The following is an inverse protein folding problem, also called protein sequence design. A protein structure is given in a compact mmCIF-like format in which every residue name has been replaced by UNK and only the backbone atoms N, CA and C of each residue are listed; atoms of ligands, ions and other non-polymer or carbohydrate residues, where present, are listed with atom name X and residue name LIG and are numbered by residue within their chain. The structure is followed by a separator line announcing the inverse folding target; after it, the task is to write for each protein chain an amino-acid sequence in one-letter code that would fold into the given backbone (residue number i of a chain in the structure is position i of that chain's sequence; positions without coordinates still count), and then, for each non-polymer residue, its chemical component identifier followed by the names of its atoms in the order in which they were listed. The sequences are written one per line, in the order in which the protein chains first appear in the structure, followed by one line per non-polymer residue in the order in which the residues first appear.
data_IF_080300761689
#
_entry.id   IF_080300761689
#
_cell.length_a   1.000
_cell.length_b   1.000
_cell.length_c   1.000
_cell.angle_alpha   90.00
_cell.angle_beta   90.00
_cell.angle_gamma   90.00
#
_symmetry.space_group_name_H-M   'P 1'
#
loop_
_entity.id
_entity.type
_entity.pdbx_description
1 polymer ?
#
# COMPACT_ATOMS: atom_id res chain seq x y z
N UNK A 1 24.10 -5.67 -29.83
CA UNK A 1 24.36 -4.96 -29.17
C UNK A 1 24.93 -5.40 -28.23
N UNK A 2 26.41 -5.20 -27.93
CA UNK A 2 26.63 -5.55 -26.93
C UNK A 2 26.64 -4.47 -25.93
N UNK A 3 26.21 -4.75 -25.17
CA UNK A 3 26.04 -3.91 -23.59
C UNK A 3 27.09 -3.75 -23.27
N UNK A 4 27.64 -2.57 -22.93
CA UNK A 4 28.60 -1.59 -22.26
C UNK A 4 28.75 -2.08 -20.60
N UNK A 5 29.35 -2.11 -20.26
CA UNK A 5 29.20 -2.24 -18.51
C UNK A 5 29.21 -1.25 -18.02
N UNK A 6 28.30 -0.81 -16.91
CA UNK A 6 27.96 0.43 -16.40
C UNK A 6 29.94 0.82 -15.70
N UNK A 7 29.91 2.01 -16.04
CA UNK A 7 31.22 2.29 -15.15
C UNK A 7 31.29 3.12 -13.77
N UNK A 8 30.47 2.98 -13.50
CA UNK A 8 30.24 3.20 -12.17
C UNK A 8 31.06 2.27 -11.50
N UNK A 9 31.93 2.56 -10.49
CA UNK A 9 33.01 1.84 -9.45
C UNK A 9 31.76 0.88 -8.32
N UNK A 10 30.56 1.58 -8.25
CA UNK A 10 29.77 1.02 -6.89
C UNK A 10 29.21 -0.64 -8.08
N UNK A 11 29.08 -0.69 -9.18
CA UNK A 11 28.72 -1.66 -9.40
C UNK A 11 29.97 -3.00 -9.84
N UNK A 12 31.33 -2.19 -9.63
CA UNK A 12 32.67 -3.40 -9.42
C UNK A 12 32.72 -3.91 -8.55
N UNK A 13 32.64 -3.10 -7.45
CA UNK A 13 33.10 -3.62 -5.92
C UNK A 13 32.29 -4.52 -4.95
N UNK A 14 30.73 -4.30 -5.60
CA UNK A 14 29.75 -5.72 -4.98
C UNK A 14 30.02 -7.37 -6.32
N UNK A 15 30.55 -8.14 -5.48
CA UNK A 15 31.22 -9.01 -5.79
C UNK A 15 29.68 -10.14 -6.45
N UNK A 16 28.35 -9.83 -6.29
CA UNK A 16 27.55 -9.86 -7.10
C UNK A 16 27.71 -9.68 -8.41
N UNK A 17 27.40 -10.90 -9.46
CA UNK A 17 27.53 -10.95 -10.91
C UNK A 17 26.19 -10.11 -11.39
N UNK A 18 26.49 -9.50 -12.64
CA UNK A 18 25.47 -8.20 -12.42
C UNK A 18 24.71 -8.67 -13.56
N UNK A 19 23.57 -10.00 -13.17
CA UNK A 19 22.49 -10.58 -13.36
C UNK A 19 21.52 -11.34 -12.48
N UNK A 20 21.37 -10.60 -11.40
CA UNK A 20 20.94 -11.29 -10.16
C UNK A 20 20.69 -10.28 -8.91
N UNK A 21 18.95 -9.73 -9.17
CA UNK A 21 18.72 -8.56 -8.90
C UNK A 21 17.68 -9.86 -7.14
N UNK A 22 19.38 -10.03 -6.53
CA UNK A 22 19.14 -11.00 -5.87
C UNK A 22 18.48 -9.84 -3.96
N UNK A 23 17.49 -9.99 -4.00
CA UNK A 23 16.56 -9.59 -2.35
C UNK A 23 17.93 -9.56 -1.50
N UNK A 24 18.41 -8.20 -0.39
CA UNK A 24 18.92 -8.44 0.67
C UNK A 24 18.02 -8.28 1.59
N UNK A 25 18.06 -9.23 2.53
CA UNK A 25 16.76 -9.16 3.80
C UNK A 25 17.66 -8.30 4.93
N UNK A 26 16.87 -7.16 5.29
CA UNK A 26 17.43 -6.50 6.06
C UNK A 26 17.47 -7.01 7.64
N UNK A 27 16.14 -6.52 8.20
CA UNK A 27 15.54 -6.83 9.05
C UNK A 27 13.84 -7.51 9.05
N UNK A 28 13.65 -7.85 9.67
CA UNK A 28 11.74 -8.68 9.36
C UNK A 28 10.56 -7.96 8.63
N UNK A 29 10.66 -7.73 7.59
CA UNK A 29 9.74 -7.00 6.50
C UNK A 29 10.06 -5.98 5.80
N UNK A 30 11.60 -6.56 5.73
CA UNK A 30 12.47 -4.78 5.08
C UNK A 30 13.56 -5.71 4.05
N UNK A 31 13.38 -5.47 2.77
CA UNK A 31 14.06 -6.18 1.85
C UNK A 31 14.77 -5.17 0.97
N UNK A 32 16.21 -4.96 0.61
CA UNK A 32 16.56 -4.32 0.09
C UNK A 32 17.37 -4.98 -1.61
N UNK A 33 17.02 -4.24 -2.75
CA UNK A 33 17.25 -4.40 -3.78
C UNK A 33 18.09 -3.43 -4.40
N UNK A 34 19.43 -4.30 -5.32
CA UNK A 34 19.78 -3.05 -5.94
C UNK A 34 19.43 -2.55 -7.74
N UNK A 35 19.43 -1.36 -8.20
CA UNK A 35 18.35 -1.35 -9.41
C UNK A 35 19.32 -1.25 -10.35
N UNK A 36 20.45 -2.40 -10.95
CA UNK A 36 20.91 -1.77 -12.30
C UNK A 36 20.00 -1.74 -13.56
N UNK A 37 20.41 -0.71 -14.38
CA UNK A 37 19.54 -0.37 -15.94
C UNK A 37 18.61 -1.32 -16.03
N UNK A 38 19.23 -2.48 -16.02
CA UNK A 38 18.17 -3.86 -16.79
C UNK A 38 17.51 -4.47 -15.64
N UNK A 39 16.96 -4.10 -14.52
CA UNK A 39 16.58 -5.00 -13.43
C UNK A 39 15.00 -4.15 -12.72
N UNK A 40 14.87 -2.97 -13.57
CA UNK A 40 13.90 -2.26 -12.91
C UNK A 40 12.24 -2.75 -12.96
N UNK A 41 12.45 -3.25 -14.44
CA UNK A 41 10.75 -3.88 -15.20
C UNK A 41 10.27 -5.08 -14.08
N UNK A 42 11.26 -5.72 -12.76
CA UNK A 42 10.97 -6.96 -12.63
C UNK A 42 10.47 -7.21 -11.19
N UNK A 43 9.76 -5.77 -10.82
CA UNK A 43 8.93 -6.28 -9.52
C UNK A 43 7.77 -6.24 -8.99
N UNK A 44 6.83 -7.24 -9.52
CA UNK A 44 5.63 -7.06 -9.49
C UNK A 44 5.53 -8.19 -8.63
N UNK A 45 4.27 -7.30 -7.71
CA UNK A 45 3.71 -7.55 -6.56
C UNK A 45 2.25 -6.82 -6.13
N UNK A 46 1.21 -7.45 -5.60
CA UNK A 46 -0.15 -7.14 -5.75
C UNK A 46 -0.56 -6.90 -4.20
N UNK A 47 0.43 -6.46 -2.87
CA UNK A 47 0.12 -6.60 -1.86
C UNK A 47 -0.04 -5.03 -1.53
N UNK A 48 -1.41 -5.15 -1.05
CA UNK A 48 -1.65 -3.91 0.07
C UNK A 48 -1.03 -3.28 0.64
N UNK A 49 -0.36 -4.18 1.79
CA UNK A 49 0.04 -3.23 2.97
C UNK A 49 1.63 -3.65 2.68
N UNK A 50 2.43 -3.11 1.37
CA UNK A 50 3.45 -3.17 1.15
C UNK A 50 4.12 -1.60 0.37
N UNK A 51 4.88 -1.25 0.77
CA UNK A 51 5.50 0.14 0.85
C UNK A 51 7.09 -0.19 -0.17
N UNK A 52 6.85 0.46 -1.39
CA UNK A 52 8.04 0.66 -2.07
C UNK A 52 8.49 2.03 -2.69
N UNK A 53 9.72 2.18 -1.93
CA UNK A 53 10.79 3.31 -1.86
C UNK A 53 11.91 3.53 -3.09
N UNK A 54 11.64 4.01 -4.18
CA UNK A 54 13.12 3.71 -4.92
C UNK A 54 13.57 5.04 -4.68
N UNK A 55 14.95 4.82 -4.76
CA UNK A 55 16.22 5.88 -4.35
C UNK A 55 16.54 5.91 -5.68
N UNK A 56 17.25 7.01 -6.07
CA UNK A 56 18.22 7.48 -7.46
C UNK A 56 19.00 8.12 -6.92
N UNK A 57 19.92 7.36 -6.78
CA UNK A 57 21.80 7.83 -6.00
C UNK A 57 22.79 8.52 -7.91
N UNK A 58 22.42 8.18 -8.81
CA UNK A 58 22.87 8.64 -10.02
C UNK A 58 21.41 8.44 -11.15
N UNK A 59 21.64 9.46 -12.00
CA UNK A 59 21.19 9.64 -13.28
C UNK A 59 19.63 10.05 -13.29
N UNK A 60 18.58 9.26 -13.94
CA UNK A 60 17.13 9.69 -13.11
C UNK A 60 16.17 7.94 -13.48
N UNK A 61 15.23 8.24 -13.13
CA UNK A 61 14.37 7.05 -13.21
C UNK A 61 12.65 7.84 -13.31
N UNK A 62 12.34 7.48 -14.38
CA UNK A 62 10.98 7.77 -14.87
C UNK A 62 9.93 6.83 -14.96
N UNK A 63 8.73 7.08 -14.34
CA UNK A 63 7.57 6.12 -13.91
C UNK A 63 6.39 7.17 -15.01
N UNK A 64 6.10 5.96 -15.88
CA UNK A 64 4.84 6.29 -16.69
C UNK A 64 3.50 5.30 -15.86
N UNK A 65 2.44 5.62 -15.63
CA UNK A 65 1.10 5.44 -15.51
C UNK A 65 0.30 4.86 -16.82
N UNK A 66 -0.33 4.24 -17.04
CA UNK A 66 -1.21 3.51 -17.79
C UNK A 66 -2.12 4.64 -18.43
N UNK A 67 -2.24 5.98 -17.62
CA UNK A 67 -3.37 6.95 -18.24
C UNK A 67 -1.90 8.01 -18.69
N UNK A 68 -0.89 7.72 -19.17
CA UNK A 68 -0.04 8.44 -19.77
C UNK A 68 1.12 9.65 -18.44
N UNK A 69 0.59 9.73 -17.47
CA UNK A 69 1.05 10.30 -16.28
C UNK A 69 2.46 9.94 -16.04
N UNK A 70 3.75 10.65 -16.44
CA UNK A 70 5.18 10.56 -16.00
C UNK A 70 5.46 11.70 -15.43
N UNK A 71 6.29 11.09 -14.49
CA UNK A 71 7.09 11.35 -13.37
C UNK A 71 8.34 11.13 -12.96
N UNK A 72 9.36 11.60 -12.83
CA UNK A 72 10.75 11.68 -13.05
C UNK A 72 11.42 11.68 -11.41
N UNK A 73 12.29 11.08 -10.80
CA UNK A 73 12.81 11.40 -9.96
C UNK A 73 14.75 11.18 -10.59
N UNK A 74 15.24 11.95 -10.00
CA UNK A 74 16.84 12.55 -10.09
C UNK A 74 17.70 12.14 -9.24
N UNK A 75 18.91 12.46 -9.19
CA UNK A 75 19.94 11.45 -7.85
C UNK A 75 19.39 12.65 -6.84
N UNK A 76 19.47 11.91 -5.97
CA UNK A 76 19.17 12.15 -4.38
C UNK A 76 17.86 12.14 -4.55
N UNK A 77 16.93 12.45 -4.90
CA UNK A 77 15.06 12.32 -4.92
C UNK A 77 15.02 10.37 -4.66
N UNK A 78 13.62 10.69 -4.46
CA UNK A 78 13.05 9.36 -3.93
C UNK A 78 11.62 9.07 -4.06
N UNK A 79 11.09 8.17 -4.66
CA UNK A 79 9.65 7.85 -5.12
C UNK A 79 9.55 7.06 -4.47
N UNK A 80 7.96 6.75 -3.87
CA UNK A 80 7.48 6.12 -2.74
C UNK A 80 5.85 5.85 -3.10
N UNK A 81 5.61 4.66 -3.22
CA UNK A 81 4.34 4.36 -3.43
C UNK A 81 3.66 2.90 -2.41
N UNK A 82 2.40 2.41 -2.26
CA UNK A 82 2.07 1.18 -1.91
C UNK A 82 2.25 0.41 -3.39
N UNK A 83 2.71 -0.74 -2.78
CA UNK A 83 2.55 -1.85 -4.32
C UNK A 83 1.50 -2.31 -5.13
N UNK A 84 0.54 -2.26 -4.38
CA UNK A 84 -0.74 -2.61 -5.31
C UNK A 84 -1.24 -1.15 -6.28
N UNK A 85 -0.66 -0.44 -6.01
CA UNK A 85 -0.98 0.92 -6.38
C UNK A 85 -0.29 1.39 -7.77
N UNK A 86 1.10 0.66 -8.32
CA UNK A 86 1.63 0.92 -9.63
C UNK A 86 1.44 -0.23 -10.84
N UNK A 87 0.10 -1.22 -11.13
CA UNK A 87 -0.06 -2.27 -11.64
C UNK A 87 0.00 -2.52 -13.30
N UNK A 88 -0.06 -0.86 -14.05
CA UNK A 88 -0.05 -0.91 -15.44
C UNK A 88 0.76 -0.19 -15.95
N UNK A 89 1.72 0.67 -14.78
CA UNK A 89 2.77 1.20 -15.58
C UNK A 89 4.42 1.13 -15.82
N UNK A 90 4.95 1.93 -16.85
CA UNK A 90 6.52 1.54 -16.99
C UNK A 90 7.51 2.56 -16.29
N UNK A 91 8.49 1.45 -15.40
CA UNK A 91 9.56 2.39 -14.97
C UNK A 91 11.02 2.20 -15.79
N UNK A 92 10.80 3.35 -16.07
CA UNK A 92 12.59 3.25 -17.57
C UNK A 92 13.41 4.62 -16.57
N UNK A 93 14.94 3.54 -16.08
CA UNK A 93 15.68 4.20 -16.14
C UNK A 93 16.55 5.21 -17.53
N UNK A 94 17.26 6.06 -17.29
CA UNK A 94 17.84 6.50 -18.15
C UNK A 94 19.61 5.76 -18.07
N UNK A 95 20.68 5.97 -19.44
CA UNK A 95 21.61 5.47 -19.42
C UNK A 95 22.38 5.53 -18.20
N UNK A 96 22.66 6.44 -17.18
CA UNK A 96 23.70 6.57 -16.25
C UNK A 96 22.60 6.26 -14.86
N UNK A 97 21.95 5.53 -14.70
CA UNK A 97 20.80 4.78 -13.55
C UNK A 97 21.75 4.63 -13.11
N UNK A 98 21.86 4.62 -11.76
CA UNK A 98 22.61 3.78 -10.03
C UNK A 98 21.39 4.22 -9.43
N UNK A 99 20.95 2.94 -8.65
CA UNK A 99 19.52 2.99 -7.56
C UNK A 99 19.41 2.25 -6.82
N UNK A 100 18.02 2.17 -6.08
CA UNK A 100 17.92 0.89 -5.30
C UNK A 100 16.48 1.02 -4.89
N UNK A 101 15.82 -0.33 -4.75
CA UNK A 101 14.42 -0.20 -3.63
C UNK A 101 14.67 -1.19 -2.54
N UNK A 102 13.87 -0.12 -1.77
CA UNK A 102 13.31 -0.95 -0.28
C UNK A 102 12.18 -1.22 -0.10
N UNK A 103 12.04 -2.25 -0.15
CA UNK A 103 10.47 -3.18 -0.57
C UNK A 103 10.16 -3.10 1.64
N UNK A 104 9.17 -2.67 2.07
CA UNK A 104 8.73 -2.66 3.38
C UNK A 104 7.37 -3.04 3.32
N UNK A 105 7.08 -4.52 4.36
CA UNK A 105 5.84 -5.08 4.55
C UNK A 105 5.69 -4.36 6.47
N UNK A 106 4.56 -3.34 5.74
CA UNK A 106 3.92 -2.48 7.24
C UNK A 106 3.63 -2.84 7.65
N UNK A 107 2.72 -4.05 7.53
CA UNK A 107 2.02 -5.53 8.61
C UNK A 107 3.08 -5.67 10.01
N UNK A 108 4.10 -6.65 9.38
CA UNK A 108 5.66 -7.06 9.82
C UNK A 108 6.01 -5.57 10.76
N UNK A 109 6.33 -4.46 10.28
CA UNK A 109 6.94 -3.70 10.92
C UNK A 109 6.33 -3.05 11.90
N UNK A 110 4.79 -3.04 11.57
CA UNK A 110 3.91 -3.06 12.72
C UNK A 110 4.10 -3.51 14.06
N UNK A 111 4.37 -5.19 13.47
CA UNK A 111 4.46 -6.04 14.94
C UNK A 111 5.89 -6.32 15.65
N UNK A 112 6.90 -5.83 14.44
CA UNK A 112 8.12 -6.03 14.98
C UNK A 112 9.06 -4.88 14.76
N UNK A 113 8.76 -3.74 15.20
CA UNK A 113 9.76 -2.42 14.94
C UNK A 113 11.14 -2.44 15.08
N UNK A 114 12.14 -2.07 14.72
CA UNK A 114 13.24 -1.82 15.24
C UNK A 114 13.37 -1.03 16.46
N UNK A 115 13.93 -0.86 17.07
CA UNK A 115 14.03 -0.13 18.36
C UNK A 115 14.17 1.26 17.58
N UNK A 116 14.82 1.65 17.58
CA UNK A 116 15.09 2.94 16.54
C UNK A 116 13.79 3.42 15.95
N UNK A 117 13.30 2.94 15.30
CA UNK A 117 11.64 3.35 14.65
C UNK A 117 11.13 3.56 15.83
N UNK A 118 10.78 2.63 16.70
CA UNK A 118 9.63 2.58 17.46
C UNK A 118 10.10 3.60 18.97
N UNK A 119 11.22 4.37 19.07
CA UNK A 119 11.34 5.27 20.06
C UNK A 119 11.07 6.59 19.31
N UNK A 120 11.20 6.60 17.82
CA UNK A 120 10.66 7.62 16.93
C UNK A 120 8.93 8.22 16.64
N UNK A 121 8.40 7.02 17.06
CA UNK A 121 6.95 6.66 16.65
C UNK A 121 6.99 6.41 15.52
N UNK A 122 7.76 5.48 14.75
CA UNK A 122 7.36 5.23 12.92
C UNK A 122 7.00 3.98 13.08
N UNK A 123 5.99 3.65 12.88
CA UNK A 123 5.08 2.69 12.78
C UNK A 123 4.83 2.06 11.08
N UNK A 124 4.68 1.23 10.54
CA UNK A 124 3.95 0.86 9.91
C UNK A 124 2.54 1.32 9.66
N UNK A 125 1.62 1.40 10.50
CA UNK A 125 0.75 1.88 10.13
C UNK A 125 0.86 3.90 9.86
N UNK A 126 1.98 4.34 10.26
CA UNK A 126 2.01 5.70 10.53
C UNK A 126 2.67 5.89 8.95
N UNK A 127 3.28 4.84 8.35
CA UNK A 127 3.98 5.08 6.80
C UNK A 127 2.88 4.29 6.05
N UNK A 128 2.29 3.66 6.62
CA UNK A 128 0.59 3.26 5.51
C UNK A 128 -0.17 4.78 5.34
N UNK A 129 -0.35 5.66 6.54
CA UNK A 129 -1.26 6.77 6.52
C UNK A 129 -0.77 7.77 5.51
N UNK A 130 0.83 7.78 5.88
CA UNK A 130 1.61 9.17 5.05
C UNK A 130 1.37 8.78 3.13
N UNK A 131 1.54 7.10 2.78
CA UNK A 131 2.54 6.62 1.67
C UNK A 131 0.93 5.66 0.96
N UNK A 132 0.14 5.43 1.57
CA UNK A 132 -0.60 3.72 1.15
C UNK A 132 -1.94 4.29 0.66
N UNK A 133 -2.29 4.89 1.74
CA UNK A 133 -3.99 5.94 1.65
C UNK A 133 -4.21 6.81 0.10
N UNK A 134 -3.08 7.67 -0.27
CA UNK A 134 -3.23 7.76 -1.66
C UNK A 134 -2.91 6.89 -2.65
N UNK A 135 -3.87 6.99 -3.75
CA UNK A 135 -3.41 5.59 -4.97
C UNK A 135 -1.97 6.90 -5.77
N UNK A 136 -1.63 8.02 -5.52
CA UNK A 136 -0.40 8.35 -6.24
C UNK A 136 0.68 8.19 -5.69
N UNK A 137 1.66 8.17 -6.28
CA UNK A 137 2.84 8.19 -6.28
C UNK A 137 3.75 9.27 -5.13
N UNK A 138 3.97 9.28 -4.23
CA UNK A 138 4.86 10.40 -3.53
C UNK A 138 6.60 10.51 -3.58
N UNK A 139 5.92 11.91 -4.50
CA UNK A 139 8.18 12.15 -5.05
C UNK A 139 8.48 13.10 -3.91
N UNK A 140 9.57 12.64 -3.27
CA UNK A 140 10.90 13.26 -2.52
C UNK A 140 11.84 14.03 -2.89
N UNK A 141 11.63 15.15 -3.07
CA UNK A 141 12.99 16.14 -3.91
C UNK A 141 14.55 15.68 -3.17
N UNK A 142 15.38 15.92 -3.94
CA UNK A 142 16.67 15.55 -3.12
C UNK A 142 17.06 16.75 -2.57
N UNK A 143 17.96 16.04 -1.64
CA UNK A 143 18.05 16.58 -0.19
C UNK A 143 19.64 15.71 0.28
N UNK A 144 20.16 16.78 0.88
CA UNK A 144 21.62 16.57 1.41
C UNK A 144 22.02 15.12 2.39
N UNK A 145 20.33 14.90 3.18
CA UNK A 145 20.32 14.23 4.21
C UNK A 145 20.28 12.89 3.47
N UNK A 146 18.67 12.99 2.51
CA UNK A 146 18.78 11.65 1.48
C UNK A 146 19.88 11.28 0.79
N UNK A 147 20.76 11.85 0.09
CA UNK A 147 21.75 11.68 -0.44
C UNK A 147 22.83 10.60 0.86
N UNK A 148 23.11 11.80 1.80
CA UNK A 148 23.93 10.65 2.49
C UNK A 148 22.96 9.80 2.81
N UNK A 149 21.80 9.29 3.47
CA UNK A 149 21.54 7.84 3.66
C UNK A 149 21.67 7.03 2.64
N UNK A 150 21.48 7.21 1.08
CA UNK A 150 21.62 6.66 -0.22
C UNK A 150 22.86 5.95 0.23
N UNK A 151 23.63 6.64 0.39
CA UNK A 151 25.54 6.43 0.33
C UNK A 151 25.84 5.42 1.85
N UNK A 152 24.68 5.25 2.60
CA UNK A 152 24.91 4.34 3.94
C UNK A 152 24.89 2.24 3.17
N UNK A 153 23.92 2.61 1.55
CA UNK A 153 23.71 1.33 1.27
C UNK A 153 25.28 1.24 0.40
N UNK A 154 25.78 2.03 -0.08
CA UNK A 154 27.28 1.62 -0.93
C UNK A 154 28.43 1.56 -0.49
N UNK A 155 29.27 2.06 -0.89
CA UNK A 155 30.75 2.39 -0.30
C UNK A 155 31.46 1.65 1.03
N UNK A 156 30.98 0.44 1.42
CA UNK A 156 31.11 -0.17 2.74
C UNK A 156 32.36 -1.66 2.50
N UNK A 157 32.91 -1.55 3.47
CA UNK A 157 33.97 -2.93 3.87
C UNK A 157 33.24 -4.10 3.61
N UNK A 158 33.14 -4.82 3.10
CA UNK A 158 32.60 -6.36 3.16
C UNK A 158 32.09 -6.49 4.60
N UNK A 159 33.16 -6.61 5.50
CA UNK A 159 32.96 -6.84 6.66
C UNK A 159 31.55 -6.47 7.69
N UNK A 160 31.58 -5.39 7.03
CA UNK A 160 30.20 -4.40 7.88
C UNK A 160 29.07 -3.88 6.89
N UNK A 161 29.65 -4.09 5.55
CA UNK A 161 28.18 -3.47 4.82
C UNK A 161 26.87 -4.21 5.36
N UNK A 162 26.61 -5.23 5.50
CA UNK A 162 25.18 -5.40 6.00
C UNK A 162 24.79 -4.59 7.40
N UNK A 163 25.84 -4.38 8.00
CA UNK A 163 24.97 -3.06 9.33
C UNK A 163 25.11 -2.19 8.81
N UNK A 164 25.95 -1.45 7.46
CA UNK A 164 25.40 -0.29 7.34
C UNK A 164 24.04 -0.11 6.25
N UNK A 165 23.91 -1.10 5.63
CA UNK A 165 22.32 -1.44 5.32
C UNK A 165 21.55 -1.06 5.96
N UNK A 166 21.41 -1.91 7.16
CA UNK A 166 20.40 -2.14 8.21
C UNK A 166 19.89 -0.52 8.81
N UNK A 167 21.43 0.00 8.57
CA UNK A 167 21.18 1.53 9.32
C UNK A 167 20.81 2.31 8.69
N UNK A 168 21.09 2.24 7.22
CA UNK A 168 20.58 3.02 6.47
C UNK A 168 19.27 3.08 5.96
N UNK A 169 18.59 1.45 5.86
CA UNK A 169 16.89 1.41 5.82
C UNK A 169 16.43 2.16 6.90
N UNK A 170 16.91 2.13 8.14
CA UNK A 170 16.46 2.76 9.30
C UNK A 170 16.43 4.21 9.33
N UNK A 171 17.18 4.37 8.53
CA UNK A 171 17.32 6.09 8.58
C UNK A 171 16.55 6.60 7.30
N UNK A 172 16.29 5.63 6.78
CA UNK A 172 15.61 6.19 5.63
C UNK A 172 13.70 6.04 6.20
N UNK A 173 13.90 5.12 7.02
CA UNK A 173 12.09 4.95 7.24
C UNK A 173 12.33 6.08 8.51
N UNK A 174 12.88 6.57 9.05
CA UNK A 174 12.93 7.26 10.15
C UNK A 174 12.57 8.68 9.25
N UNK A 175 13.73 9.06 8.69
CA UNK A 175 13.38 10.49 7.08
C UNK A 175 11.84 10.06 6.88
N UNK A 176 11.46 8.99 6.45
CA UNK A 176 9.65 8.85 5.34
C UNK A 176 8.64 9.05 6.20
N UNK A 177 9.29 8.90 7.80
CA UNK A 177 8.42 8.64 9.23
C UNK A 177 8.37 10.53 9.76
N UNK A 178 9.47 11.37 9.29
CA UNK A 178 9.39 12.43 9.89
C UNK A 178 8.88 13.28 8.99
N UNK A 179 8.73 12.87 7.39
CA UNK A 179 8.74 13.98 6.26
C UNK A 179 7.40 14.30 6.31
N UNK A 180 7.21 15.63 6.38
CA UNK A 180 6.12 17.13 6.49
C UNK A 180 5.64 16.82 5.30
N UNK A 181 5.10 16.43 4.59
CA UNK A 181 4.00 16.73 3.44
C UNK A 181 3.56 18.22 3.69
N UNK A 182 4.26 19.06 2.43
CA UNK A 182 4.08 20.67 1.75
C UNK A 182 2.40 20.70 2.34
N UNK A 183 1.63 20.85 3.19
CA UNK A 183 0.61 20.56 3.34
C UNK A 183 -0.18 19.95 4.95
N UNK A 184 0.56 20.65 5.86
CA UNK A 184 0.20 19.69 6.78
C UNK A 184 -1.24 19.52 7.84
N UNK A 185 -1.89 21.01 7.60
CA UNK A 185 -3.32 21.47 8.52
C UNK A 185 -4.30 20.82 7.08
N UNK A 186 -4.27 20.88 5.79
CA UNK A 186 -5.31 20.10 5.15
C UNK A 186 -4.86 18.73 5.25
N UNK A 187 -3.58 18.16 5.23
CA UNK A 187 -3.39 16.51 5.23
C UNK A 187 -3.64 16.39 6.42
N UNK A 188 -3.35 16.67 7.63
CA UNK A 188 -3.90 15.96 8.85
C UNK A 188 -5.47 15.95 9.34
N UNK A 189 -6.07 17.05 8.89
CA UNK A 189 -7.73 16.39 8.37
C UNK A 189 -8.00 15.63 7.42
N UNK A 190 -7.17 15.10 6.27
CA UNK A 190 -7.95 14.01 5.69
C UNK A 190 -7.32 12.94 6.07
N UNK A 191 -6.09 12.77 7.02
CA UNK A 191 -5.73 11.58 7.53
C UNK A 191 -6.46 11.63 8.64
N UNK A 192 -7.36 12.42 9.44
CA UNK A 192 -8.37 12.18 10.37
C UNK A 192 -8.94 11.62 9.76
N UNK A 193 -10.02 11.89 8.62
CA UNK A 193 -11.04 11.56 8.00
C UNK A 193 -10.74 10.30 7.35
N UNK A 194 -9.65 10.04 6.87
CA UNK A 194 -8.98 8.28 6.59
C UNK A 194 -9.11 7.42 7.45
N UNK A 195 -8.73 7.82 8.61
CA UNK A 195 -8.97 7.06 9.59
C UNK A 195 -10.44 6.53 10.38
N UNK A 196 -10.89 7.38 10.29
CA UNK A 196 -11.90 7.55 10.54
C UNK A 196 -12.89 6.70 9.50
N UNK A 197 -13.07 6.73 8.80
CA UNK A 197 -13.46 5.87 7.74
C UNK A 197 -12.61 4.35 7.49
N UNK A 198 -11.81 4.25 7.63
CA UNK A 198 -11.03 2.84 7.83
C UNK A 198 -12.03 2.20 9.11
N UNK A 199 -12.15 2.79 10.64
CA UNK A 199 -12.90 2.65 11.74
C UNK A 199 -14.38 2.64 11.54
N UNK A 200 -15.07 3.20 10.74
CA UNK A 200 -16.56 3.13 9.92
C UNK A 200 -16.35 1.47 8.91
N UNK A 201 -15.58 1.55 8.22
CA UNK A 201 -15.59 -0.07 7.81
C UNK A 201 -15.36 -0.99 8.64
N UNK A 202 -14.35 -1.12 9.30
CA UNK A 202 -14.37 -1.92 10.33
C UNK A 202 -15.60 -2.35 10.99
N UNK A 203 -16.41 -1.23 11.68
CA UNK A 203 -17.29 -1.64 12.02
C UNK A 203 -18.50 -2.15 11.72
N UNK A 204 -18.62 -1.88 10.35
CA UNK A 204 -19.84 -1.99 9.31
C UNK A 204 -19.91 -3.47 9.09
N UNK A 205 -18.00 -3.81 9.11
CA UNK A 205 -18.02 -5.37 8.53
C UNK A 205 -18.36 -6.08 9.64
N UNK A 206 -17.66 -5.64 10.68
CA UNK A 206 -18.06 -6.39 11.69
C UNK A 206 -19.35 -6.59 12.86
N UNK A 207 -20.56 -6.03 12.28
CA UNK A 207 -21.72 -5.89 12.43
C UNK A 207 -22.79 -5.53 11.47
N UNK A 208 -22.75 -6.52 10.11
CA UNK A 208 -23.68 -6.64 9.01
C UNK A 208 -25.07 -6.89 9.29
N UNK A 209 -25.28 -7.14 10.66
CA UNK A 209 -26.84 -7.32 10.60
C UNK A 209 -27.45 -6.03 11.01
N UNK A 210 -27.11 -5.24 11.30
CA UNK A 210 -27.04 -4.04 12.02
C UNK A 210 -27.41 -2.73 10.78
N UNK A 211 -28.11 -2.03 10.95
CA UNK A 211 -28.44 -0.83 10.05
C UNK A 211 -28.05 0.15 10.63
N UNK A 212 -27.38 0.96 10.52
CA UNK A 212 -26.34 2.02 10.84
C UNK A 212 -27.16 3.29 9.29
N UNK A 213 -27.43 4.23 10.00
CA UNK A 213 -27.37 5.35 9.35
C UNK A 213 -26.30 6.27 8.84
N UNK A 214 -25.63 6.88 7.77
CA UNK A 214 -24.92 7.60 7.85
C UNK A 214 -25.00 9.12 8.52
N UNK A 215 -26.00 9.22 9.18
CA UNK A 215 -26.16 10.35 9.67
C UNK A 215 -25.77 9.91 11.30
N UNK A 216 -25.85 8.77 11.89
CA UNK A 216 -25.59 7.92 12.94
C UNK A 216 -24.08 7.42 12.84
N UNK A 217 -23.27 7.42 11.88
CA UNK A 217 -21.53 7.21 11.48
C UNK A 217 -20.51 8.32 11.51
N UNK A 218 -21.70 9.49 11.09
CA UNK A 218 -21.54 10.79 10.85
C UNK A 218 -21.42 11.39 12.66
N UNK A 219 -21.85 11.26 13.37
CA UNK A 219 -22.11 11.55 14.81
C UNK A 219 -21.29 10.59 15.49
N UNK A 220 -21.05 9.47 15.44
CA UNK A 220 -20.34 8.43 15.91
C UNK A 220 -19.03 8.99 15.75
N UNK A 221 -18.79 9.58 14.44
CA UNK A 221 -16.93 9.20 14.29
C UNK A 221 -17.09 10.87 13.64
N UNK A 222 -17.85 12.37 14.41
CA UNK A 222 -17.32 13.09 14.29
C UNK A 222 -17.25 13.88 12.82
N UNK A 223 -17.79 13.29 11.85
CA UNK A 223 -17.93 13.73 10.70
C UNK A 223 -18.84 14.20 9.80
N UNK A 224 -18.65 15.49 9.27
CA UNK A 224 -19.74 15.22 8.01
C UNK A 224 -20.47 14.31 7.28
N UNK A 225 -21.96 14.01 7.02
CA UNK A 225 -22.19 13.10 5.93
C UNK A 225 -21.85 13.47 4.60
N UNK A 226 -21.80 14.43 4.24
CA UNK A 226 -21.50 14.63 2.82
C UNK A 226 -19.38 14.35 3.02
N UNK A 227 -18.57 14.90 3.66
CA UNK A 227 -17.42 14.09 3.72
C UNK A 227 -16.85 12.95 3.88
N UNK A 228 -17.87 12.21 4.78
CA UNK A 228 -17.89 11.13 5.24
C UNK A 228 -18.10 10.04 3.92
N UNK A 229 -19.17 10.48 3.00
CA UNK A 229 -19.71 9.64 1.29
C UNK A 229 -18.62 9.69 0.46
N UNK A 230 -17.93 11.08 0.83
CA UNK A 230 -16.88 11.45 -0.39
C UNK A 230 -15.44 10.87 -0.42
N UNK A 231 -14.63 10.75 1.50
CA UNK A 231 -13.75 9.94 1.53
C UNK A 231 -14.14 8.47 1.21
N UNK A 232 -15.17 7.76 1.65
CA UNK A 232 -15.39 6.54 1.84
C UNK A 232 -15.19 5.80 0.20
N UNK A 233 -15.91 7.04 -0.43
CA UNK A 233 -15.42 6.63 -2.29
C UNK A 233 -14.81 6.66 -2.24
N UNK A 234 -13.71 7.46 -2.27
CA UNK A 234 -11.50 7.68 -2.27
C UNK A 234 -11.63 6.58 -1.95
N UNK A 235 -10.96 6.21 -0.91
CA UNK A 235 -10.57 5.19 -0.35
C UNK A 235 -11.14 3.66 -0.45
N UNK A 236 -12.44 3.54 -1.08
CA UNK A 236 -12.87 2.04 -1.28
C UNK A 236 -13.52 1.88 -2.50
N UNK A 237 -13.48 3.27 -3.21
CA UNK A 237 -13.53 3.46 -5.20
C UNK A 237 -15.02 3.13 -4.93
N UNK A 238 -16.02 2.65 -4.08
CA UNK A 238 -17.18 2.68 -4.23
C UNK A 238 -18.07 3.54 -2.67
N UNK A 239 -19.63 3.44 -3.55
CA UNK A 239 -20.49 4.37 -2.19
C UNK A 239 -20.93 3.15 -0.67
N UNK A 240 -20.40 3.64 0.23
CA UNK A 240 -20.56 3.12 1.26
C UNK A 240 -21.55 1.80 1.21
N UNK A 241 -22.85 2.30 0.73
CA UNK A 241 -24.13 1.25 0.36
C UNK A 241 -23.84 0.36 -0.41
N UNK A 242 -23.04 0.35 -1.35
CA UNK A 242 -22.79 -0.59 -2.56
C UNK A 242 -21.51 -1.60 -1.90
N UNK A 243 -20.67 -0.72 -1.35
CA UNK A 243 -19.70 -1.59 -0.40
C UNK A 243 -20.35 -2.43 0.39
N UNK A 244 -21.40 -1.99 0.81
CA UNK A 244 -21.96 -2.60 2.00
C UNK A 244 -22.53 -3.77 1.45
N UNK A 245 -23.40 -3.68 0.64
CA UNK A 245 -24.00 -4.66 -0.26
C UNK A 245 -23.50 -5.68 -0.09
N UNK A 246 -22.42 -5.36 -0.99
CA UNK A 246 -21.07 -6.52 -1.18
C UNK A 246 -21.01 -7.66 -0.28
N UNK A 247 -20.20 -6.79 0.83
CA UNK A 247 -20.07 -7.81 1.80
C UNK A 247 -21.27 -8.19 2.45
N UNK A 248 -22.54 -7.86 2.65
CA UNK A 248 -23.60 -8.44 3.05
C UNK A 248 -24.14 -10.03 1.92
N UNK A 249 -23.91 -9.70 0.53
CA UNK A 249 -23.93 -10.71 -0.01
C UNK A 249 -22.97 -11.67 -0.05
N UNK A 250 -21.48 -11.10 0.03
CA UNK A 250 -20.55 -12.09 0.21
C UNK A 250 -20.91 -12.84 1.50
N UNK A 251 -21.01 -12.41 2.60
CA UNK A 251 -21.43 -13.14 4.02
C UNK A 251 -22.77 -14.03 3.80
N UNK A 252 -23.31 -13.70 2.62
CA UNK A 252 -25.21 -14.59 2.40
C UNK A 252 -24.44 -15.54 2.33
N UNK A 253 -23.91 -15.75 0.96
CA UNK A 253 -23.28 -16.78 -0.24
C UNK A 253 -22.17 -17.62 0.98
N UNK A 254 -21.63 -17.39 1.32
CA UNK A 254 -21.32 -18.08 2.92
C UNK A 254 -21.49 -18.85 3.57
N UNK A 255 -22.86 -18.84 3.98
CA UNK A 255 -23.95 -19.08 5.26
C UNK A 255 -24.88 -20.17 4.53
N UNK A 256 -25.12 -19.72 3.04
CA UNK A 256 -25.28 -20.67 2.37
C UNK A 256 -25.19 -21.37 1.62
N UNK A 257 -23.51 -21.88 2.01
CA UNK A 257 -22.82 -22.94 1.74
C UNK A 257 -22.58 -24.15 3.03
N UNK A 258 -22.24 -22.89 4.15
CA UNK A 258 -21.81 -23.86 5.47
C UNK A 258 -22.47 -24.02 6.56
N UNK A 259 -24.12 -23.78 6.55
CA UNK A 259 -25.07 -23.68 7.23
C UNK A 259 -26.57 -24.44 6.44
N UNK A 260 -27.00 -24.48 7.37
CA UNK A 260 -28.45 -25.26 7.08
C UNK A 260 -29.82 -24.55 7.52
N UNK A 261 -28.92 -23.05 7.81
CA UNK A 261 -30.03 -22.03 8.08
C UNK A 261 -30.80 -21.87 7.34
N UNK A 262 -32.32 -21.36 7.48
CA UNK A 262 -33.37 -21.16 7.00
C UNK A 262 -33.09 -19.83 5.75
N UNK A 263 -33.48 -19.34 4.99
CA UNK A 263 -33.09 -18.35 3.98
C UNK A 263 -33.62 -17.02 4.72
N UNK A 264 -34.71 -17.22 5.80
CA UNK A 264 -35.13 -15.67 6.57
C UNK A 264 -34.16 -15.41 7.59
N UNK A 265 -33.52 -16.67 8.24
CA UNK A 265 -32.46 -16.58 9.28
C UNK A 265 -31.21 -15.94 8.56
N UNK A 266 -30.69 -16.42 7.05
CA UNK A 266 -29.68 -15.85 6.54
C UNK A 266 -29.80 -14.03 6.10
N UNK A 267 -31.12 -13.82 5.87
CA UNK A 267 -31.63 -12.37 5.31
C UNK A 267 -31.42 -11.84 6.76
N UNK A 268 -32.01 -12.12 7.83
CA UNK A 268 -31.65 -11.45 8.91
C UNK A 268 -30.39 -10.67 9.67
N UNK A 269 -29.67 -12.08 9.53
CA UNK A 269 -28.19 -12.21 9.90
C UNK A 269 -26.92 -11.33 9.20
N UNK A 270 -27.46 -11.17 7.62
CA UNK A 270 -26.77 -9.85 7.40
C UNK A 270 -27.77 -8.70 6.73
N UNK A 271 -28.45 -8.35 7.62
CA UNK A 271 -29.06 -6.88 8.09
C UNK A 271 -30.56 -7.20 7.05
N UNK A 272 -30.93 -8.10 6.23
CA UNK A 272 -32.15 -7.12 5.54
C UNK A 272 -33.18 -7.57 6.48
N UNK A 273 -34.49 -6.76 6.48
CA UNK A 273 -35.74 -6.70 6.83
C UNK A 273 -36.91 -7.93 6.58
N UNK A 274 -36.21 -8.12 5.91
CA UNK A 274 -37.33 -9.32 4.60
C UNK A 274 -36.47 -9.68 3.93
N UNK A 275 -37.50 -11.49 4.10
CA UNK A 275 -36.57 -12.51 3.10
C UNK A 275 -36.75 -12.05 1.50
N UNK A 276 -37.89 -10.93 1.12
CA UNK A 276 -38.37 -11.01 0.06
C UNK A 276 -37.02 -10.45 -0.43
N UNK A 277 -36.84 -8.87 0.28
CA UNK A 277 -35.47 -7.81 -0.35
C UNK A 277 -34.35 -8.45 -0.35
N UNK A 278 -34.13 -9.04 0.29
CA UNK A 278 -33.11 -10.26 0.46
C UNK A 278 -32.88 -11.31 -0.88
N UNK A 279 -33.74 -11.70 -1.07
CA UNK A 279 -34.20 -12.72 -2.22
C UNK A 279 -33.53 -12.13 -3.50
N UNK A 280 -34.66 -10.82 -3.70
CA UNK A 280 -34.50 -9.93 -4.71
C UNK A 280 -32.92 -9.33 -5.16
N UNK A 281 -32.64 -8.81 -3.97
CA UNK A 281 -30.99 -8.33 -3.94
C UNK A 281 -30.01 -9.57 -4.10
N UNK A 282 -30.22 -10.55 -3.95
CA UNK A 282 -29.49 -12.19 -3.72
C UNK A 282 -29.29 -12.65 -5.47
N UNK A 283 -30.82 -12.53 -5.79
CA UNK A 283 -30.68 -12.81 -7.38
C UNK A 283 -29.71 -11.86 -8.15
N UNK A 284 -30.12 -10.20 -7.61
CA UNK A 284 -29.35 -9.66 -8.45
C UNK A 284 -28.02 -9.44 -8.70
N UNK A 285 -27.45 -9.87 -7.40
CA UNK A 285 -26.20 -9.96 -7.58
C UNK A 285 -25.35 -11.44 -8.23
N UNK A 286 -26.23 -12.58 -7.52
CA UNK A 286 -25.02 -13.60 -8.41
C UNK A 286 -26.13 -14.27 -9.21
N UNK A 287 -27.56 -13.56 -9.91
CA UNK A 287 -27.97 -14.12 -11.32
C UNK A 287 -28.32 -15.51 -10.58
N UNK A 288 -28.74 -15.65 -9.04
CA UNK A 288 -29.33 -17.16 -8.89
C UNK A 288 -30.21 -17.24 -7.61
N UNK A 289 -31.32 -17.63 -7.32
CA UNK A 289 -32.11 -17.50 -6.30
C UNK A 289 -31.25 -18.22 -5.14
N UNK A 290 -31.50 -17.89 -3.89
CA UNK A 290 -30.72 -18.68 -2.84
C UNK A 290 -30.91 -19.63 -2.81
N UNK A 291 -31.94 -20.28 -2.90
CA UNK A 291 -32.60 -21.94 -2.84
C UNK A 291 -31.37 -23.05 -3.54
N UNK A 292 -31.49 -21.80 -4.91
CA UNK A 292 -30.58 -22.53 -6.20
C UNK A 292 -29.14 -22.68 -6.24
N UNK A 293 -29.05 -21.16 -5.48
CA UNK A 293 -27.46 -20.84 -5.09
C UNK A 293 -26.56 -21.92 -4.17
N UNK A 294 -27.94 -22.22 -2.85
CA UNK A 294 -27.55 -23.84 -2.21
C UNK A 294 -27.52 -25.06 -2.78
N UNK A 295 -28.21 -25.34 -3.41
CA UNK A 295 -28.02 -26.69 -3.92
C UNK A 295 -26.76 -27.14 -4.98
N UNK A 296 -26.34 -26.07 -5.62
CA UNK A 296 -25.62 -26.08 -6.94
C UNK A 296 -24.05 -25.72 -5.95
N UNK A 297 -23.78 -24.98 -4.78
CA UNK A 297 -22.74 -25.13 -4.41
C UNK A 297 -22.98 -25.78 -2.78
#
# INVERSE_FOLDING_TARGET
MEHKPCSCGCCRESSLAPHETKAVDLFDGVQLFYLPEAAVAAAEGKEDAVLRVYACRRGSLSFETADGHGQTIHAGGLAVWKEAGFQEGTITPDAGFCGLLVRVDLRKLTEQPPESLSGADVTGERLYDLYCVREDMTLLPADAQTDAIVDMFYAKPAQTVRAWQRLGAQALLLQLGAAQTDGDMAQEELSEQVRAVHAVHAYLTQNLETRVTIEELSKQYLMNPTTLKQVFKSVYGTSLAAHMKEHRMGRAAQLLRETDESVAEIARAVGYESQSKFTAAFKEYFGALPKEYRKNH
#
